data_IF_381661763652
#
_entry.id   IF_381661763652
#
_cell.length_a   1.000
_cell.length_b   1.000
_cell.length_c   1.000
_cell.angle_alpha   90.00
_cell.angle_beta   90.00
_cell.angle_gamma   90.00
#
_symmetry.space_group_name_H-M   'P 1'
#
loop_
_entity.id
_entity.type
_entity.pdbx_description
1 polymer ?
#
# COMPACT_ATOMS: atom_id res chain seq x y z
N UNK A 1 15.58 21.79 -88.61
CA UNK A 1 16.91 21.32 -89.66
C UNK A 1 17.55 20.35 -88.81
N UNK A 2 17.99 19.12 -89.31
CA UNK A 2 18.28 18.03 -88.59
C UNK A 2 19.55 17.61 -88.77
N UNK A 3 20.82 18.18 -87.73
CA UNK A 3 22.27 18.45 -87.77
C UNK A 3 22.69 16.24 -87.80
N UNK A 4 22.67 15.37 -88.46
CA UNK A 4 23.54 14.90 -88.17
C UNK A 4 25.23 14.86 -88.14
N UNK A 5 25.36 14.54 -87.08
CA UNK A 5 26.57 14.40 -86.73
C UNK A 5 27.84 13.11 -87.34
N UNK A 6 28.33 13.81 -88.07
CA UNK A 6 29.45 12.86 -89.10
C UNK A 6 30.67 12.30 -88.14
N UNK A 7 30.92 10.89 -88.02
CA UNK A 7 31.38 9.82 -87.58
C UNK A 7 33.01 11.29 -87.59
N UNK A 8 34.05 10.75 -86.06
CA UNK A 8 35.04 11.47 -86.45
C UNK A 8 36.45 10.62 -87.44
N UNK A 9 37.10 10.80 -88.42
CA UNK A 9 38.04 10.17 -89.25
C UNK A 9 39.01 9.30 -87.72
N UNK A 10 39.17 8.02 -88.18
CA UNK A 10 40.32 7.37 -87.54
C UNK A 10 41.02 6.81 -88.11
N UNK A 11 42.40 6.85 -87.88
CA UNK A 11 43.30 5.91 -88.33
C UNK A 11 43.59 4.50 -88.18
N UNK A 12 43.07 3.50 -88.56
CA UNK A 12 43.21 1.91 -89.08
C UNK A 12 44.63 1.45 -87.71
N UNK A 13 45.69 2.43 -88.24
CA UNK A 13 46.32 1.69 -87.27
C UNK A 13 46.38 2.08 -86.05
N UNK A 14 46.05 3.25 -85.20
CA UNK A 14 45.85 3.59 -84.27
C UNK A 14 44.72 2.84 -83.38
N UNK A 15 44.11 2.80 -84.27
CA UNK A 15 42.30 2.28 -83.41
C UNK A 15 43.06 0.63 -83.07
N UNK A 16 43.47 -0.21 -83.56
CA UNK A 16 44.19 -1.76 -83.69
C UNK A 16 45.02 -1.53 -82.34
N UNK A 17 45.71 -0.80 -82.24
CA UNK A 17 46.43 -0.43 -80.83
C UNK A 17 45.67 -0.06 -79.70
N UNK A 18 44.82 0.49 -80.01
CA UNK A 18 43.67 1.30 -79.02
C UNK A 18 42.75 -0.26 -78.66
N UNK A 19 42.38 -0.47 -79.65
CA UNK A 19 41.75 -1.38 -79.08
C UNK A 19 42.19 -2.74 -78.74
N UNK A 20 43.56 -2.95 -78.52
CA UNK A 20 44.13 -3.58 -77.98
C UNK A 20 44.72 -3.72 -76.94
N UNK A 21 45.09 -2.41 -76.63
CA UNK A 21 45.83 -1.91 -74.98
C UNK A 21 43.86 -1.93 -74.10
N UNK A 22 43.31 -1.17 -74.82
CA UNK A 22 41.85 -1.16 -74.19
C UNK A 22 41.39 -2.79 -73.43
N UNK A 23 41.55 -3.86 -74.23
CA UNK A 23 40.80 -5.21 -74.62
C UNK A 23 41.76 -5.51 -72.84
N UNK A 24 43.50 -5.41 -73.56
CA UNK A 24 44.18 -6.35 -72.33
C UNK A 24 43.40 -5.08 -70.55
N UNK A 25 43.69 -3.80 -70.63
CA UNK A 25 43.37 -2.89 -69.63
C UNK A 25 41.47 -3.26 -69.13
N UNK A 26 40.87 -3.53 -69.98
CA UNK A 26 39.50 -4.23 -69.11
C UNK A 26 39.80 -5.33 -68.96
N UNK A 27 40.37 -6.46 -69.37
CA UNK A 27 40.70 -7.81 -68.96
C UNK A 27 41.56 -7.56 -67.43
N UNK A 28 42.41 -6.65 -67.23
CA UNK A 28 43.18 -6.93 -65.95
C UNK A 28 42.13 -5.84 -64.73
N UNK A 29 41.07 -4.84 -65.30
CA UNK A 29 40.45 -4.52 -64.06
C UNK A 29 39.21 -5.13 -64.33
N UNK A 30 39.22 -6.21 -64.72
CA UNK A 30 37.74 -6.90 -64.79
C UNK A 30 38.16 -8.53 -63.35
N UNK A 31 39.39 -8.83 -63.79
CA UNK A 31 40.47 -9.82 -62.64
C UNK A 31 39.95 -8.83 -61.33
N UNK A 32 40.81 -7.11 -60.68
CA UNK A 32 40.69 -6.69 -59.79
C UNK A 32 39.23 -6.21 -59.22
N UNK A 33 38.15 -6.20 -60.30
CA UNK A 33 36.92 -6.51 -59.39
C UNK A 33 36.34 -7.61 -58.99
N UNK A 34 37.05 -8.80 -59.46
CA UNK A 34 36.54 -10.10 -59.07
C UNK A 34 37.04 -10.33 -57.81
N UNK A 35 38.32 -9.77 -57.91
CA UNK A 35 38.81 -9.94 -56.37
C UNK A 35 38.98 -9.21 -55.43
N UNK A 36 38.50 -8.25 -55.88
CA UNK A 36 37.70 -7.39 -54.57
C UNK A 36 36.32 -7.73 -54.19
N UNK A 37 35.59 -8.45 -54.96
CA UNK A 37 34.04 -8.63 -54.68
C UNK A 37 34.70 -9.77 -54.27
N UNK A 38 35.29 -11.01 -54.09
CA UNK A 38 35.80 -12.35 -53.77
C UNK A 38 36.06 -11.88 -51.93
N UNK A 39 37.39 -11.20 -51.68
CA UNK A 39 37.25 -10.60 -50.79
C UNK A 39 36.04 -9.64 -50.03
N UNK A 40 35.28 -9.44 -50.21
CA UNK A 40 34.12 -8.77 -49.95
C UNK A 40 32.92 -9.24 -49.38
N UNK A 41 32.70 -10.68 -50.19
CA UNK A 41 32.04 -11.69 -50.03
C UNK A 41 33.07 -12.93 -48.57
N UNK A 42 33.77 -12.86 -48.67
CA UNK A 42 34.82 -13.31 -47.37
C UNK A 42 34.26 -12.64 -45.76
N UNK A 43 34.32 -11.46 -46.47
CA UNK A 43 34.19 -10.56 -45.07
C UNK A 43 32.96 -11.12 -44.64
N UNK A 44 32.04 -10.71 -45.44
CA UNK A 44 30.73 -10.70 -45.24
C UNK A 44 30.25 -12.22 -44.27
N UNK A 45 30.79 -13.43 -45.12
CA UNK A 45 30.70 -14.15 -44.61
C UNK A 45 31.29 -14.71 -43.06
N UNK A 46 32.72 -14.47 -43.16
CA UNK A 46 33.43 -14.15 -41.79
C UNK A 46 32.49 -13.79 -40.70
N UNK A 47 31.92 -11.99 -40.96
CA UNK A 47 31.45 -11.37 -39.78
C UNK A 47 29.64 -12.39 -39.45
N UNK A 48 29.35 -13.01 -40.49
CA UNK A 48 28.08 -13.93 -40.04
C UNK A 48 28.03 -15.24 -39.15
N UNK A 49 29.73 -15.28 -39.43
CA UNK A 49 30.14 -16.40 -38.57
C UNK A 49 30.18 -16.14 -37.10
N UNK A 50 30.63 -15.12 -37.02
CA UNK A 50 31.29 -14.81 -35.76
C UNK A 50 29.59 -14.40 -35.24
N UNK A 51 29.15 -13.43 -35.79
CA UNK A 51 27.47 -13.29 -35.02
C UNK A 51 26.83 -13.97 -34.73
N UNK A 52 26.92 -15.21 -35.10
CA UNK A 52 26.24 -16.37 -35.23
C UNK A 52 26.68 -17.29 -33.75
N UNK A 53 28.09 -17.01 -33.42
CA UNK A 53 28.96 -17.72 -32.17
C UNK A 53 28.46 -16.74 -31.35
N UNK A 54 28.86 -15.80 -31.35
CA UNK A 54 28.30 -14.35 -30.30
C UNK A 54 26.61 -14.99 -30.21
N UNK A 55 25.65 -14.87 -30.68
CA UNK A 55 24.78 -14.91 -30.42
C UNK A 55 24.19 -16.09 -30.10
N UNK A 56 24.98 -17.44 -30.23
CA UNK A 56 24.18 -18.75 -29.56
C UNK A 56 25.65 -18.49 -28.10
N UNK A 57 26.21 -17.98 -27.94
CA UNK A 57 26.75 -18.02 -26.78
C UNK A 57 25.94 -16.86 -25.75
N UNK A 58 25.85 -15.60 -26.26
CA UNK A 58 24.74 -14.77 -25.76
C UNK A 58 23.49 -15.73 -24.82
N UNK A 59 22.36 -16.43 -25.89
CA UNK A 59 21.46 -17.26 -25.35
C UNK A 59 22.03 -17.98 -24.59
N UNK A 60 23.30 -18.93 -24.66
CA UNK A 60 23.55 -19.91 -23.11
C UNK A 60 23.82 -18.94 -21.88
N UNK A 61 24.50 -18.01 -21.94
CA UNK A 61 24.66 -17.66 -20.66
C UNK A 61 23.36 -17.13 -20.01
N UNK A 62 22.56 -16.40 -20.98
CA UNK A 62 21.13 -15.96 -20.52
C UNK A 62 20.28 -17.10 -19.75
N UNK A 63 20.03 -18.12 -20.57
CA UNK A 63 19.54 -19.40 -20.12
C UNK A 63 20.15 -19.82 -18.64
N UNK A 64 21.50 -19.60 -18.24
CA UNK A 64 22.06 -20.17 -17.30
C UNK A 64 21.88 -18.92 -16.04
N UNK A 65 21.81 -17.41 -16.45
CA UNK A 65 21.47 -16.34 -15.71
C UNK A 65 19.68 -16.89 -15.33
N UNK A 66 19.05 -17.03 -16.15
CA UNK A 66 17.46 -17.28 -15.93
C UNK A 66 17.61 -18.53 -14.75
N UNK A 67 18.07 -19.53 -14.97
CA UNK A 67 18.14 -20.72 -14.40
C UNK A 67 18.66 -20.77 -12.37
N UNK A 68 19.80 -19.93 -12.70
CA UNK A 68 20.67 -19.34 -11.35
C UNK A 68 19.38 -17.94 -10.56
N UNK A 69 18.88 -17.27 -11.74
CA UNK A 69 17.16 -16.16 -10.90
C UNK A 69 16.48 -17.31 -10.26
N UNK A 70 16.21 -18.26 -10.64
CA UNK A 70 15.09 -19.47 -10.68
C UNK A 70 15.16 -19.89 -9.16
N UNK A 71 16.47 -20.53 -9.17
CA UNK A 71 16.90 -20.78 -7.46
C UNK A 71 17.09 -19.94 -6.69
N UNK A 72 18.02 -18.50 -6.80
CA UNK A 72 17.69 -17.62 -6.06
C UNK A 72 15.82 -17.19 -5.63
N UNK A 73 15.29 -17.41 -6.24
CA UNK A 73 13.85 -16.75 -5.80
C UNK A 73 12.79 -18.39 -5.22
N UNK A 74 13.50 -19.71 -5.71
CA UNK A 74 13.27 -20.42 -4.22
C UNK A 74 13.27 -20.58 -3.37
N UNK A 75 15.08 -19.98 -3.27
CA UNK A 75 15.31 -20.02 -1.86
C UNK A 75 14.84 -18.73 -0.79
N UNK A 76 14.54 -17.61 -1.81
CA UNK A 76 14.15 -16.26 -1.15
C UNK A 76 12.31 -16.79 -0.67
N UNK A 77 12.37 -17.46 -1.66
CA UNK A 77 10.32 -17.93 -1.54
C UNK A 77 10.40 -18.67 -0.25
N UNK A 78 11.02 -19.43 0.25
CA UNK A 78 11.28 -20.84 1.63
C UNK A 78 11.33 -19.63 2.48
N UNK A 79 12.42 -18.86 2.98
CA UNK A 79 12.54 -18.14 3.87
C UNK A 79 11.13 -17.38 3.94
N UNK A 80 11.04 -16.52 2.95
CA UNK A 80 9.40 -15.88 3.38
C UNK A 80 8.26 -16.40 3.51
N UNK A 81 8.19 -17.70 3.42
CA UNK A 81 7.15 -18.74 4.21
C UNK A 81 7.22 -18.72 5.50
N UNK A 82 8.39 -19.03 5.75
CA UNK A 82 8.85 -19.31 7.42
C UNK A 82 8.80 -18.05 7.81
N UNK A 83 8.72 -16.82 7.65
CA UNK A 83 8.49 -15.58 8.01
C UNK A 83 7.44 -15.46 7.82
N UNK A 84 6.32 -15.08 7.04
CA UNK A 84 5.37 -15.24 7.03
C UNK A 84 4.04 -15.88 8.10
N UNK A 85 4.87 -17.85 8.21
CA UNK A 85 4.09 -18.07 9.38
C UNK A 85 4.71 -17.78 10.83
N UNK A 86 5.83 -17.61 11.14
CA UNK A 86 5.90 -16.72 12.30
C UNK A 86 5.10 -15.49 12.79
N UNK A 87 5.00 -14.70 11.41
CA UNK A 87 4.29 -13.40 11.59
C UNK A 87 2.86 -13.62 12.02
N UNK A 88 1.99 -14.49 11.27
CA UNK A 88 1.00 -15.32 11.29
C UNK A 88 0.58 -15.23 13.09
N UNK A 89 1.67 -16.49 13.40
CA UNK A 89 1.48 -17.02 15.07
C UNK A 89 1.29 -15.91 16.09
N UNK A 90 2.61 -14.82 15.77
CA UNK A 90 2.65 -13.93 17.27
C UNK A 90 1.29 -12.98 16.52
N UNK A 91 0.58 -12.48 15.36
CA UNK A 91 -0.06 -12.01 15.08
C UNK A 91 -2.02 -12.86 15.86
N UNK A 92 -2.00 -14.02 15.86
CA UNK A 92 -2.60 -15.14 16.64
C UNK A 92 -2.65 -14.71 17.99
N UNK A 93 -1.40 -14.89 18.30
CA UNK A 93 -1.12 -14.87 19.92
C UNK A 93 -1.35 -13.40 20.77
N UNK A 94 -1.14 -12.16 19.42
CA UNK A 94 -1.97 -10.95 20.09
C UNK A 94 -2.91 -10.92 19.96
N UNK A 95 -4.00 -11.04 19.20
CA UNK A 95 -5.01 -11.30 19.48
C UNK A 95 -6.04 -12.08 20.55
N UNK A 96 -5.22 -13.07 20.72
CA UNK A 96 -5.73 -14.05 21.47
C UNK A 96 -5.53 -13.18 23.14
N UNK A 97 -4.66 -12.46 23.39
CA UNK A 97 -4.54 -11.26 24.27
C UNK A 97 -5.04 -10.38 24.57
N UNK A 98 -5.38 -9.64 23.67
CA UNK A 98 -6.34 -8.54 23.18
C UNK A 98 -7.70 -9.23 23.42
N UNK A 99 -8.02 -10.18 23.58
CA UNK A 99 -9.28 -10.75 23.58
C UNK A 99 -10.06 -10.97 24.97
N UNK A 100 -8.45 -11.47 25.23
CA UNK A 100 -8.61 -11.93 26.97
C UNK A 100 -8.47 -10.52 27.94
N UNK A 101 -8.04 -9.64 27.79
CA UNK A 101 -8.13 -8.31 28.21
C UNK A 101 -9.32 -7.59 28.00
N UNK A 102 -9.80 -7.82 26.68
CA UNK A 102 -10.88 -7.41 26.40
C UNK A 102 -12.18 -7.90 27.34
N UNK A 103 -12.30 -9.25 27.26
CA UNK A 103 -13.47 -9.63 27.93
C UNK A 103 -13.16 -9.85 29.85
N UNK A 104 -12.27 -9.36 30.53
CA UNK A 104 -11.10 -9.38 31.49
C UNK A 104 -11.99 -7.73 32.15
N UNK A 105 -11.87 -6.64 31.08
CA UNK A 105 -12.17 -5.64 31.26
C UNK A 105 -13.65 -5.24 31.38
N UNK A 106 -14.01 -6.25 30.51
CA UNK A 106 -15.78 -5.76 30.21
C UNK A 106 -16.36 -6.92 31.97
N UNK A 107 -16.00 -8.07 32.36
CA UNK A 107 -16.09 -8.20 33.41
C UNK A 107 -16.03 -7.52 34.57
N UNK A 108 -14.95 -6.75 35.05
CA UNK A 108 -14.47 -5.93 35.66
C UNK A 108 -15.48 -4.35 35.68
N UNK A 109 -16.27 -4.20 34.52
CA UNK A 109 -17.05 -3.23 34.30
C UNK A 109 -17.85 -3.21 34.88
N UNK A 110 -18.66 -4.84 34.49
CA UNK A 110 -20.04 -5.30 35.00
C UNK A 110 -20.44 -5.40 36.11
N UNK A 111 -19.02 -6.32 37.26
CA UNK A 111 -18.97 -6.15 38.83
C UNK A 111 -18.77 -5.40 39.36
N UNK A 112 -18.12 -3.76 39.16
CA UNK A 112 -18.12 -2.33 39.41
C UNK A 112 -19.18 -2.48 39.12
N UNK A 113 -20.10 -1.95 38.10
CA UNK A 113 -21.69 -1.12 38.08
C UNK A 113 -22.39 -2.09 39.04
N UNK A 114 -22.36 -3.65 39.18
CA UNK A 114 -23.20 -4.04 40.47
C UNK A 114 -22.89 -3.89 41.41
N UNK A 115 -21.81 -3.90 42.00
CA UNK A 115 -21.38 -3.26 43.35
C UNK A 115 -21.91 -2.05 43.75
N UNK A 116 -21.96 -1.16 42.68
CA UNK A 116 -22.04 0.25 42.86
C UNK A 116 -24.14 0.66 43.23
N UNK A 117 -24.59 -0.05 42.27
CA UNK A 117 -26.44 -0.21 42.18
C UNK A 117 -26.34 -1.03 43.92
N UNK A 118 -25.33 -2.22 44.07
CA UNK A 118 -26.08 -2.89 45.53
C UNK A 118 -25.90 -1.79 46.55
N UNK A 119 -24.69 -0.90 46.30
CA UNK A 119 -24.18 -0.37 47.48
C UNK A 119 -25.45 0.83 47.38
N UNK A 120 -25.45 1.87 46.54
CA UNK A 120 -27.15 2.82 46.29
C UNK A 120 -28.37 1.87 46.30
N UNK A 121 -28.83 1.44 46.36
CA UNK A 121 -30.28 0.10 46.55
C UNK A 121 -29.89 -0.22 47.99
N UNK A 122 -29.12 -0.31 48.79
CA UNK A 122 -29.28 -1.24 50.39
C UNK A 122 -29.54 0.43 50.70
N UNK A 123 -29.15 1.75 50.61
CA UNK A 123 -28.91 2.86 51.53
C UNK A 123 -30.60 3.55 50.95
N UNK A 124 -31.27 3.58 49.97
CA UNK A 124 -32.63 3.98 49.41
C UNK A 124 -33.94 3.40 50.08
N UNK A 125 -33.78 1.84 50.36
CA UNK A 125 -35.14 0.86 51.06
C UNK A 125 -35.30 1.42 52.03
N UNK A 126 -36.62 1.72 52.46
CA UNK A 126 -37.52 2.01 53.75
C UNK A 126 -37.04 0.63 54.01
N UNK A 127 -36.48 0.22 55.50
CA UNK A 127 -36.57 -0.96 56.28
C UNK A 127 -37.73 -1.13 57.36
N UNK A 128 -38.35 -1.90 57.81
CA UNK A 128 -39.37 -2.47 59.08
C UNK A 128 -38.87 -1.08 60.16
N UNK A 129 -36.98 -1.11 60.01
CA UNK A 129 -36.88 -0.37 61.37
C UNK A 129 -37.22 1.11 61.54
N UNK A 130 -36.99 1.53 60.00
CA UNK A 130 -37.08 3.34 59.48
C UNK A 130 -38.37 3.56 59.19
N UNK A 131 -39.67 2.64 58.73
CA UNK A 131 -40.42 3.09 58.59
C UNK A 131 -41.18 4.30 58.85
N UNK A 132 -41.38 4.36 60.43
CA UNK A 132 -42.37 5.22 60.76
C UNK A 132 -41.80 6.41 60.97
N UNK A 133 -40.36 6.72 60.64
CA UNK A 133 -39.35 7.90 60.87
C UNK A 133 -39.55 8.35 59.57
N UNK A 134 -39.71 7.42 58.47
CA UNK A 134 -39.42 8.17 57.01
C UNK A 134 -41.31 8.17 56.76
N UNK A 135 -42.10 7.89 57.20
CA UNK A 135 -43.61 8.15 57.26
C UNK A 135 -43.62 9.51 57.23
N UNK A 136 -43.38 9.55 58.73
CA UNK A 136 -43.28 11.18 59.26
C UNK A 136 -42.87 12.00 59.01
N UNK A 137 -41.44 12.06 57.95
CA UNK A 137 -41.15 13.11 56.87
C UNK A 137 -41.76 13.00 55.89
N UNK A 138 -42.15 11.98 55.52
CA UNK A 138 -42.96 12.43 53.54
C UNK A 138 -43.95 13.37 53.98
N UNK A 139 -44.71 12.65 55.20
CA UNK A 139 -45.43 13.54 55.81
C UNK A 139 -45.62 15.02 55.74
N UNK A 140 -44.30 15.37 56.10
CA UNK A 140 -44.17 16.61 56.30
C UNK A 140 -43.63 17.69 54.87
N UNK A 141 -43.21 16.75 54.31
CA UNK A 141 -42.36 17.24 53.16
C UNK A 141 -42.84 16.98 51.93
N UNK A 142 -43.21 18.01 51.46
CA UNK A 142 -44.25 17.93 49.92
C UNK A 142 -43.12 18.02 48.94
N UNK A 143 -43.12 17.00 47.93
CA UNK A 143 -42.71 17.35 46.62
C UNK A 143 -43.66 17.30 45.46
N UNK A 144 -43.12 18.52 44.46
CA UNK A 144 -44.19 18.66 43.35
C UNK A 144 -43.15 18.80 42.17
N UNK A 145 -43.59 17.34 41.19
CA UNK A 145 -42.86 16.88 39.93
C UNK A 145 -43.50 17.85 39.26
N UNK A 146 -44.47 18.39 39.10
CA UNK A 146 -44.52 19.69 37.77
C UNK A 146 -43.70 20.78 37.84
N UNK A 147 -43.19 20.38 36.21
CA UNK A 147 -42.66 21.33 36.08
C UNK A 147 -43.32 21.69 34.17
N UNK A 148 -42.58 22.64 33.24
CA UNK A 148 -43.28 23.50 31.83
C UNK A 148 -41.54 23.33 31.39
N UNK A 149 -42.38 23.10 29.90
CA UNK A 149 -40.52 22.72 29.12
C UNK A 149 -40.83 23.74 28.28
N UNK A 150 -39.75 24.83 28.34
CA UNK A 150 -40.00 26.10 26.77
C UNK A 150 -40.03 25.39 25.63
N UNK A 151 -40.09 26.37 24.07
CA UNK A 151 -39.73 25.55 22.96
C UNK A 151 -37.68 25.60 22.61
N UNK A 152 -36.99 26.36 23.62
CA UNK A 152 -35.83 25.76 23.61
C UNK A 152 -35.25 24.44 24.18
N UNK A 153 -35.88 23.81 25.17
CA UNK A 153 -35.80 22.96 25.81
C UNK A 153 -35.50 23.76 27.63
N UNK A 154 -35.89 24.40 27.88
CA UNK A 154 -35.37 24.84 29.12
C UNK A 154 -36.33 24.37 30.09
N UNK A 155 -36.28 23.53 31.25
CA UNK A 155 -37.02 23.53 32.75
C UNK A 155 -37.00 24.71 33.34
N UNK A 156 -38.35 25.20 33.31
CA UNK A 156 -39.34 26.27 33.92
C UNK A 156 -39.80 24.94 35.29
N UNK A 157 -39.12 25.01 36.33
CA UNK A 157 -40.04 24.75 37.82
C UNK A 157 -40.52 26.18 38.37
N UNK A 158 -41.63 25.34 39.10
CA UNK A 158 -42.76 26.18 39.93
C UNK A 158 -41.76 26.81 41.28
N UNK A 159 -41.31 28.26 41.73
CA UNK A 159 -41.17 28.75 42.81
C UNK A 159 -41.44 28.36 44.10
N UNK A 160 -41.68 27.37 44.67
CA UNK A 160 -42.71 27.07 45.77
C UNK A 160 -41.39 26.27 46.77
N UNK A 161 -40.28 26.16 45.94
CA UNK A 161 -39.25 25.68 46.72
C UNK A 161 -37.82 26.31 47.47
N UNK A 162 -37.99 27.42 47.87
CA UNK A 162 -36.88 28.35 48.76
C UNK A 162 -37.08 29.01 49.62
N UNK A 163 -37.90 28.01 50.89
CA UNK A 163 -39.00 28.79 51.87
C UNK A 163 -38.68 27.52 52.96
N UNK A 164 -37.95 26.51 52.69
CA UNK A 164 -37.60 25.52 54.01
C UNK A 164 -36.08 25.89 54.37
N UNK A 165 -35.25 25.93 53.17
CA UNK A 165 -33.51 25.88 53.85
C UNK A 165 -32.80 26.47 54.79
N UNK A 166 -33.86 27.70 55.60
CA UNK A 166 -32.81 29.18 56.23
C UNK A 166 -33.28 29.23 57.77
N UNK A 167 -33.53 27.87 58.43
CA UNK A 167 -33.69 27.55 60.31
C UNK A 167 -32.29 27.17 60.27
N UNK A 168 -31.30 26.28 60.00
CA UNK A 168 -30.74 25.78 60.52
C UNK A 168 -29.01 26.33 60.67
N UNK A 169 -28.86 27.85 60.44
CA UNK A 169 -27.28 27.95 60.65
C UNK A 169 -27.17 29.30 61.46
N UNK A 170 -28.27 29.55 62.05
CA UNK A 170 -28.08 31.33 63.10
C UNK A 170 -27.99 30.45 64.50
N UNK A 171 -27.42 29.27 64.83
CA UNK A 171 -27.32 29.15 66.66
C UNK A 171 -26.26 28.67 66.90
N UNK A 172 -24.99 28.92 66.35
CA UNK A 172 -23.64 28.24 66.55
C UNK A 172 -22.74 29.69 66.57
N UNK A 173 -23.13 30.88 66.71
CA UNK A 173 -22.09 31.90 66.50
C UNK A 173 -21.69 32.36 67.95
N UNK A 174 -23.18 32.32 69.03
CA UNK A 174 -22.95 32.87 70.44
C UNK A 174 -22.81 31.79 71.54
N UNK A 175 -21.56 31.49 71.82
CA UNK A 175 -20.85 31.16 73.35
C UNK A 175 -19.39 31.50 72.98
N UNK A 176 -18.86 32.67 73.88
CA UNK A 176 -17.77 32.50 74.17
C UNK A 176 -17.07 31.45 74.92
#
# INVERSE_FOLDING_TARGET
MFRVRKPTPIDPEEYKQLKFLYNAYSTHMRSLRHFFLMQLQEKIKQTEMIKKTDFSEDIQEFEQLLKENELWNEEAKKIREVDMAKAQAEAELAQLSKKERFERRKLNKILAAEEKVMKERNTIFILEENLDQEIEKVIDARVDYNFAIDKQGNVIKSEMESLGDKKDQESEIDKS
#
